data_IF_578226269286
#
_entry.id   IF_578226269286
#
_cell.length_a   1.000
_cell.length_b   1.000
_cell.length_c   1.000
_cell.angle_alpha   90.00
_cell.angle_beta   90.00
_cell.angle_gamma   90.00
#
_symmetry.space_group_name_H-M   'P 1'
#
loop_
_entity.id
_entity.type
_entity.pdbx_description
1 polymer ?
#
# COMPACT_ATOMS: atom_id res chain seq x y z
N UNK A 1 22.45 13.25 7.31
CA UNK A 1 21.15 13.33 6.95
C UNK A 1 20.57 14.36 7.56
N UNK A 2 19.83 14.93 6.54
CA UNK A 2 18.86 15.79 6.77
C UNK A 2 17.52 15.68 6.54
N UNK A 3 16.67 16.36 6.61
CA UNK A 3 14.99 16.40 6.24
C UNK A 3 14.58 16.10 4.67
N UNK A 4 15.31 17.19 4.70
CA UNK A 4 15.36 17.47 2.94
C UNK A 4 16.31 16.38 1.96
N UNK A 5 16.80 15.61 2.91
CA UNK A 5 17.12 14.11 1.96
C UNK A 5 16.61 13.17 1.93
N UNK A 6 15.36 13.04 2.49
CA UNK A 6 14.25 12.08 2.28
C UNK A 6 12.83 13.02 1.65
N UNK A 7 13.02 14.15 1.29
CA UNK A 7 11.99 15.22 0.20
C UNK A 7 12.17 14.16 -1.00
N UNK A 8 11.26 13.68 -1.45
CA UNK A 8 11.00 12.88 -2.82
C UNK A 8 9.82 13.58 -3.32
N UNK A 9 9.85 13.77 -5.08
CA UNK A 9 8.75 13.80 -5.99
C UNK A 9 7.44 12.86 -5.31
N UNK A 10 7.22 11.79 -4.62
CA UNK A 10 6.35 11.46 -4.02
C UNK A 10 5.63 11.79 -2.62
N UNK A 11 6.93 12.48 -2.00
CA UNK A 11 6.42 13.05 -0.56
C UNK A 11 6.06 14.68 -0.92
N UNK A 12 5.98 15.25 -2.52
CA UNK A 12 5.98 16.30 -2.46
C UNK A 12 4.02 16.66 -2.69
N UNK A 13 3.92 15.37 -3.60
CA UNK A 13 2.54 14.90 -4.13
C UNK A 13 1.51 14.96 -2.72
N UNK A 14 2.23 14.44 -1.77
CA UNK A 14 1.45 14.61 -0.52
C UNK A 14 1.05 15.79 0.12
N UNK A 15 1.57 17.12 0.20
CA UNK A 15 1.26 18.44 0.23
C UNK A 15 0.42 18.75 -1.25
N UNK A 16 0.90 18.42 -1.91
CA UNK A 16 -0.19 18.65 -3.37
C UNK A 16 -1.62 18.37 -3.33
N UNK A 17 -1.57 17.12 -2.85
CA UNK A 17 -3.10 16.21 -3.06
C UNK A 17 -4.05 16.68 -1.57
N UNK A 18 -3.61 17.13 -0.55
CA UNK A 18 -4.03 18.21 0.26
C UNK A 18 -3.97 18.92 0.42
N UNK A 19 -3.37 19.86 -0.53
CA UNK A 19 -3.61 21.19 -0.52
C UNK A 19 -2.92 22.22 0.57
N UNK A 20 -1.64 21.48 0.94
CA UNK A 20 -1.06 21.88 2.57
C UNK A 20 0.67 22.99 2.20
N UNK A 21 0.24 23.89 2.81
CA UNK A 21 1.62 24.65 2.52
C UNK A 21 2.65 24.00 2.83
N UNK A 22 3.64 23.79 2.31
CA UNK A 22 5.47 23.74 2.44
C UNK A 22 6.35 24.46 2.56
N UNK A 23 6.74 25.41 2.66
CA UNK A 23 7.90 26.31 2.79
C UNK A 23 8.62 26.14 3.34
N UNK A 24 8.18 25.93 4.46
CA UNK A 24 8.52 25.46 6.12
C UNK A 24 9.58 24.32 5.92
N UNK A 25 9.73 23.50 4.91
CA UNK A 25 10.56 22.20 4.47
C UNK A 25 11.75 22.97 4.14
N UNK A 26 12.01 24.17 3.75
CA UNK A 26 13.66 24.98 3.51
C UNK A 26 13.98 25.38 4.68
N UNK A 27 12.74 25.34 6.03
CA UNK A 27 13.74 26.02 7.01
C UNK A 27 14.50 24.86 8.27
N UNK A 28 14.89 24.87 9.03
CA UNK A 28 15.33 24.18 10.28
C UNK A 28 14.40 23.30 10.63
N UNK A 29 14.12 21.91 11.16
CA UNK A 29 13.46 21.44 12.12
C UNK A 29 12.56 21.91 13.40
N UNK A 30 13.79 22.40 14.12
CA UNK A 30 13.85 23.35 14.94
C UNK A 30 13.30 23.95 14.74
N UNK A 31 13.15 25.14 14.01
CA UNK A 31 12.45 26.13 13.93
C UNK A 31 10.72 26.18 13.38
N UNK A 32 10.32 24.73 13.02
CA UNK A 32 9.24 23.94 12.37
C UNK A 32 7.90 24.56 13.44
N UNK A 33 7.87 24.04 14.93
CA UNK A 33 6.93 24.55 15.57
C UNK A 33 6.52 25.76 16.06
N UNK A 34 7.62 26.89 15.36
CA UNK A 34 6.95 28.07 15.61
C UNK A 34 6.39 28.65 13.83
N UNK A 35 6.27 27.48 12.95
CA UNK A 35 6.04 27.97 11.97
C UNK A 35 4.62 28.33 11.39
N UNK A 36 3.65 29.35 11.33
CA UNK A 36 2.72 29.02 10.92
C UNK A 36 2.01 28.17 9.74
N UNK A 37 2.93 27.96 8.67
CA UNK A 37 2.60 26.91 7.64
C UNK A 37 2.69 25.48 8.00
N UNK A 38 3.87 25.58 9.02
CA UNK A 38 3.61 24.03 9.66
C UNK A 38 2.72 23.42 10.71
N UNK A 39 2.38 24.58 11.35
CA UNK A 39 0.84 24.84 12.35
C UNK A 39 -0.03 24.33 11.63
N UNK A 40 -0.38 25.10 10.41
CA UNK A 40 -1.60 24.42 9.44
C UNK A 40 -1.59 23.31 8.76
N UNK A 41 -0.28 22.73 8.11
CA UNK A 41 -0.36 21.59 7.64
C UNK A 41 -0.45 20.83 8.64
N UNK A 42 0.41 20.64 9.66
CA UNK A 42 -0.19 19.24 11.40
C UNK A 42 -1.80 19.70 11.80
N UNK A 43 -2.18 20.52 11.48
CA UNK A 43 -3.69 20.56 11.75
C UNK A 43 -4.58 19.53 11.07
N UNK A 44 -4.22 19.87 9.78
CA UNK A 44 -4.91 18.75 8.54
C UNK A 44 -4.36 17.65 8.70
N UNK A 45 -3.53 17.53 8.50
CA UNK A 45 -2.76 16.28 8.79
C UNK A 45 -2.94 15.47 10.39
N UNK A 46 -2.97 16.23 11.36
CA UNK A 46 -3.17 15.58 12.80
C UNK A 46 -5.25 15.20 12.21
N UNK A 47 -5.87 16.06 11.65
CA UNK A 47 -7.58 15.63 11.73
C UNK A 47 -7.33 14.41 10.58
N UNK A 48 -6.30 13.80 9.80
CA UNK A 48 -6.40 12.68 9.07
C UNK A 48 -6.69 11.09 9.90
N UNK A 49 -7.35 10.92 10.11
CA UNK A 49 -7.12 9.44 10.35
C UNK A 49 -5.97 8.42 9.78
N UNK A 50 -5.29 7.62 10.63
CA UNK A 50 -4.45 6.85 9.68
C UNK A 50 -5.48 5.80 9.84
N UNK A 51 -6.17 5.75 8.62
CA UNK A 51 -7.01 4.43 8.17
C UNK A 51 -6.34 3.29 8.12
N UNK A 52 -6.13 2.87 8.83
CA UNK A 52 -5.54 1.14 8.36
C UNK A 52 -6.60 0.42 7.72
N UNK A 53 -7.72 1.59 6.45
CA UNK A 53 -8.36 1.12 5.87
C UNK A 53 -7.55 0.07 4.93
N UNK A 54 -7.01 0.40 4.31
CA UNK A 54 -6.77 -0.10 3.49
C UNK A 54 -5.94 -1.99 4.22
N UNK A 55 -5.54 -1.92 5.13
CA UNK A 55 -4.82 -3.42 5.84
C UNK A 55 -6.06 -3.98 6.31
N UNK A 56 -7.17 -3.18 7.22
CA UNK A 56 -8.30 -3.85 7.05
C UNK A 56 -9.00 -4.74 6.12
N UNK A 57 -8.98 -3.80 5.33
CA UNK A 57 -10.24 -3.92 4.09
C UNK A 57 -9.25 -5.32 3.50
N UNK A 58 -7.90 -5.33 3.66
CA UNK A 58 -7.29 -6.19 2.88
C UNK A 58 -7.55 -7.99 3.26
N UNK A 59 -7.03 -7.74 5.23
CA UNK A 59 -7.99 -8.25 5.98
C UNK A 59 -9.13 -9.17 5.77
N UNK A 60 -9.96 -8.02 5.82
CA UNK A 60 -11.51 -8.32 5.20
C UNK A 60 -11.27 -9.11 4.14
N UNK A 61 -10.76 -8.82 3.09
CA UNK A 61 -11.04 -9.67 1.36
C UNK A 61 -10.40 -10.46 1.53
N UNK A 62 -9.54 -11.00 2.55
CA UNK A 62 -8.74 -12.20 2.66
C UNK A 62 -9.30 -13.29 3.43
N UNK A 63 -10.49 -12.56 4.33
CA UNK A 63 -11.40 -13.68 5.04
C UNK A 63 -12.90 -13.80 4.44
N UNK A 64 -12.90 -13.05 3.54
CA UNK A 64 -14.12 -13.32 2.56
C UNK A 64 -13.94 -14.28 2.03
N UNK A 65 -12.99 -13.96 1.35
CA UNK A 65 -12.63 -14.81 -0.19
C UNK A 65 -12.12 -16.43 0.45
N UNK A 66 -11.36 -16.39 1.90
CA UNK A 66 -11.11 -17.42 2.47
C UNK A 66 -13.10 -18.65 2.30
N UNK A 67 -13.82 -18.04 3.31
CA UNK A 67 -15.05 -18.07 3.75
C UNK A 67 -15.89 -18.75 1.73
N UNK A 68 -15.57 -17.93 1.23
CA UNK A 68 -16.42 -17.95 -0.45
C UNK A 68 -16.19 -19.09 -0.51
N UNK A 69 -14.84 -19.54 -0.89
CA UNK A 69 -13.91 -20.53 -1.75
C UNK A 69 -13.87 -22.02 -0.94
N UNK A 70 -13.78 -21.93 0.24
CA UNK A 70 -13.40 -23.30 1.19
C UNK A 70 -14.65 -23.27 2.42
N UNK A 71 -15.53 -24.29 2.35
CA UNK A 71 -16.29 -24.57 3.98
C UNK A 71 -15.92 -25.12 4.73
N UNK A 72 -14.70 -25.86 4.74
CA UNK A 72 -14.20 -26.54 5.72
C UNK A 72 -12.23 -26.19 5.55
N UNK A 73 -11.94 -26.63 7.03
CA UNK A 73 -10.22 -26.32 7.04
C UNK A 73 -9.75 -27.51 5.99
N UNK A 74 -9.92 -29.27 5.80
CA UNK A 74 -9.83 -29.41 4.20
C UNK A 74 -9.83 -28.99 3.19
N UNK A 75 -10.75 -28.76 2.47
CA UNK A 75 -10.92 -27.96 1.39
C UNK A 75 -9.66 -26.87 1.50
N UNK A 76 -9.66 -26.03 2.54
CA UNK A 76 -8.95 -25.10 2.57
C UNK A 76 -7.07 -25.54 2.63
N UNK A 77 -6.85 -26.28 3.09
CA UNK A 77 -5.75 -27.21 3.06
C UNK A 77 -5.36 -28.11 1.56
N UNK A 78 -6.13 -28.73 1.13
CA UNK A 78 -6.48 -29.03 -0.57
C UNK A 78 -5.96 -27.85 -1.27
N UNK A 79 -6.60 -26.99 -1.12
CA UNK A 79 -6.77 -25.84 -1.80
C UNK A 79 -5.05 -24.86 -1.94
N UNK A 80 -4.34 -24.78 -1.03
CA UNK A 80 -3.30 -24.60 -0.38
C UNK A 80 -2.12 -25.23 -1.22
N UNK A 81 -2.38 -26.53 -1.08
CA UNK A 81 -1.44 -27.42 -1.67
C UNK A 81 -1.40 -27.13 -2.87
N UNK A 82 -2.88 -26.92 -3.95
CA UNK A 82 -2.55 -27.21 -5.23
C UNK A 82 -1.95 -25.35 -5.47
N UNK A 83 -2.33 -24.66 -4.93
CA UNK A 83 -1.82 -23.12 -5.25
C UNK A 83 0.24 -23.43 -5.35
N UNK A 84 0.25 -23.94 -4.30
CA UNK A 84 2.19 -24.27 -4.02
C UNK A 84 2.71 -25.36 -5.27
N UNK A 85 1.78 -26.35 -5.77
CA UNK A 85 2.16 -26.79 -6.82
C UNK A 85 2.42 -25.99 -8.09
N UNK A 86 1.13 -25.24 -8.19
CA UNK A 86 0.91 -24.57 -9.39
C UNK A 86 2.12 -23.26 -9.48
N UNK A 87 2.34 -22.65 -8.42
CA UNK A 87 3.32 -22.01 -8.51
C UNK A 87 4.98 -22.70 -8.60
N UNK A 88 4.99 -24.16 -8.43
CA UNK A 88 6.38 -24.43 -8.79
C UNK A 88 6.32 -24.54 -10.42
N UNK A 89 5.23 -24.78 -11.11
CA UNK A 89 5.07 -24.86 -12.40
C UNK A 89 5.36 -23.72 -12.90
N UNK A 90 4.68 -22.33 -12.45
CA UNK A 90 4.72 -21.51 -13.09
C UNK A 90 5.37 -20.29 -11.73
N UNK A 91 7.41 -20.44 -12.15
CA UNK A 91 7.64 -19.45 -11.36
C UNK A 91 7.46 -18.01 -11.89
N UNK A 92 6.95 -17.58 -13.05
CA UNK A 92 7.02 -16.13 -13.45
C UNK A 92 5.18 -15.72 -13.55
N UNK A 93 4.48 -15.44 -12.39
CA UNK A 93 3.47 -15.77 -13.14
C UNK A 93 2.24 -14.29 -13.52
N UNK A 94 3.62 -13.81 -14.49
CA UNK A 94 2.54 -12.50 -14.78
C UNK A 94 1.69 -13.11 -16.27
N UNK A 95 0.78 -12.31 -16.77
CA UNK A 95 -0.10 -12.13 -17.12
C UNK A 95 0.51 -12.37 -18.77
N UNK A 96 1.44 -12.10 -19.05
CA UNK A 96 1.96 -11.78 -20.55
C UNK A 96 2.79 -13.65 -20.62
N UNK A 97 3.22 -14.18 -19.75
CA UNK A 97 3.65 -15.70 -19.04
C UNK A 97 2.74 -16.62 -19.23
N UNK A 98 1.38 -16.12 -18.67
CA UNK A 98 0.15 -17.06 -18.69
C UNK A 98 -0.43 -17.55 -19.93
N UNK A 99 -0.91 -16.37 -20.73
CA UNK A 99 -1.19 -16.20 -22.16
C UNK A 99 -0.57 -16.99 -23.29
N UNK A 100 1.00 -16.96 -23.05
CA UNK A 100 1.35 -17.42 -24.57
C UNK A 100 1.56 -18.86 -24.38
N UNK A 101 1.15 -20.03 -23.47
CA UNK A 101 1.10 -21.25 -23.71
C UNK A 101 -0.03 -21.91 -24.57
N UNK A 102 -1.19 -21.41 -24.89
CA UNK A 102 -2.01 -22.04 -25.20
C UNK A 102 -2.29 -21.62 -26.93
N UNK A 103 -1.46 -22.55 -27.95
CA UNK A 103 -1.62 -22.10 -29.24
C UNK A 103 -0.33 -23.63 -29.47
N UNK A 104 -1.30 -24.28 -29.62
CA UNK A 104 -0.27 -25.36 -30.64
C UNK A 104 -1.96 -26.32 -30.90
N UNK A 105 -1.93 -26.84 -32.21
CA UNK A 105 -3.13 -27.45 -32.46
C UNK A 105 -3.69 -28.97 -32.04
#
# INVERSE_FOLDING_TARGET
MSVKDFVSSNTMQFFAILVLPHSFLSKRPSEWREDEQYKKAFEVVSGIKPVNDFAERGVALMQDFNRAIVSSEEQKQYLLQVVEYHRTQYPNPKKETLVGGNTSP
#
